data_IF_849275369358
#
_entry.id   IF_849275369358
#
_cell.length_a   1.000
_cell.length_b   1.000
_cell.length_c   1.000
_cell.angle_alpha   90.00
_cell.angle_beta   90.00
_cell.angle_gamma   90.00
#
_symmetry.space_group_name_H-M   'P 1'
#
loop_
_entity.id
_entity.type
_entity.pdbx_description
1 polymer ?
#
# COMPACT_ATOMS: atom_id res chain seq x y z
N UNK A 1 -8.44 -14.51 17.13
CA UNK A 1 -7.08 -14.27 18.54
C UNK A 1 -8.54 -14.06 19.95
N UNK A 2 -8.56 -12.79 19.93
CA UNK A 2 -9.62 -13.04 21.48
C UNK A 2 -10.49 -13.61 21.66
N UNK A 3 -10.74 -14.54 21.25
CA UNK A 3 -12.08 -15.91 20.45
C UNK A 3 -10.99 -16.99 21.25
N UNK A 4 -9.70 -17.19 21.50
CA UNK A 4 -9.09 -17.92 22.23
C UNK A 4 -8.65 -18.97 20.44
N UNK A 5 -8.45 -18.21 19.46
CA UNK A 5 -8.36 -18.94 17.91
C UNK A 5 -7.23 -17.77 17.90
N UNK A 6 -5.53 -18.68 17.33
CA UNK A 6 -4.64 -18.03 17.39
C UNK A 6 -3.32 -18.77 17.90
N UNK A 7 -1.91 -17.83 18.12
CA UNK A 7 -0.48 -18.92 18.15
C UNK A 7 -0.75 -19.23 19.73
N UNK A 8 -0.22 -20.13 20.51
CA UNK A 8 -0.86 -20.63 21.86
C UNK A 8 0.18 -19.68 22.55
N UNK A 9 1.68 -19.60 22.54
CA UNK A 9 2.11 -18.95 23.19
C UNK A 9 1.96 -17.17 23.46
N UNK A 10 1.54 -16.91 22.82
CA UNK A 10 1.01 -15.27 22.70
C UNK A 10 -0.16 -15.45 23.04
N UNK A 11 -1.49 -16.49 22.93
CA UNK A 11 -2.58 -15.97 23.83
C UNK A 11 -2.62 -16.23 25.00
N UNK A 12 -1.61 -17.54 25.59
CA UNK A 12 -1.67 -17.78 26.95
C UNK A 12 -0.86 -16.52 27.96
N UNK A 13 0.34 -16.21 27.14
CA UNK A 13 1.13 -14.48 27.62
C UNK A 13 0.30 -13.23 27.82
N UNK A 14 -1.01 -13.24 27.55
CA UNK A 14 -2.65 -12.04 27.71
C UNK A 14 -3.32 -12.60 28.24
N UNK A 15 -3.20 -14.00 28.75
CA UNK A 15 -3.88 -14.45 29.67
C UNK A 15 -5.52 -14.90 29.04
N UNK A 16 -5.38 -15.53 27.80
CA UNK A 16 -6.50 -15.86 27.11
C UNK A 16 -6.40 -17.04 26.79
N UNK A 17 -7.30 -18.04 27.14
CA UNK A 17 -7.97 -19.27 27.31
C UNK A 17 -7.74 -19.98 26.00
N UNK A 18 -6.91 -20.95 25.55
CA UNK A 18 -6.63 -21.20 24.03
C UNK A 18 -7.11 -22.52 23.56
N UNK A 19 -8.25 -22.35 22.91
CA UNK A 19 -9.21 -22.76 22.04
C UNK A 19 -8.49 -23.84 20.84
N UNK A 20 -7.89 -23.39 19.73
CA UNK A 20 -7.42 -23.88 19.06
C UNK A 20 -5.94 -22.95 18.80
N UNK A 21 -4.72 -23.45 19.01
CA UNK A 21 -3.57 -23.00 18.08
C UNK A 21 -3.53 -22.93 16.50
N UNK A 22 -3.08 -22.17 15.95
CA UNK A 22 -3.05 -21.34 14.46
C UNK A 22 -2.27 -20.13 14.27
N UNK A 23 -1.77 -20.08 13.39
CA UNK A 23 -0.91 -18.83 12.63
C UNK A 23 -1.93 -17.87 12.58
N UNK A 24 -2.65 -17.07 13.26
CA UNK A 24 -3.70 -15.91 13.06
C UNK A 24 -2.96 -15.25 13.37
N UNK A 25 -2.97 -13.99 12.63
CA UNK A 25 -2.08 -12.92 12.97
C UNK A 25 -0.75 -12.55 11.94
N UNK A 26 -0.13 -13.78 11.51
CA UNK A 26 1.14 -13.74 11.07
C UNK A 26 1.41 -13.81 9.56
N UNK A 27 2.16 -13.40 8.71
CA UNK A 27 1.68 -13.75 7.06
C UNK A 27 1.04 -12.10 6.78
N UNK A 28 1.05 -11.28 7.25
CA UNK A 28 0.68 -9.71 7.09
C UNK A 28 1.91 -9.15 5.84
N UNK A 29 0.76 -9.27 5.08
CA UNK A 29 0.95 -8.31 3.78
C UNK A 29 1.10 -7.20 3.55
N UNK A 30 1.43 -6.48 2.87
CA UNK A 30 1.19 -5.30 2.47
C UNK A 30 1.66 -4.55 1.04
N UNK A 31 1.42 -3.55 -0.06
CA UNK A 31 2.40 -3.33 -0.62
C UNK A 31 2.91 -1.89 -0.15
N UNK A 32 4.11 -1.67 -0.40
CA UNK A 32 4.46 -0.40 0.76
C UNK A 32 5.44 0.12 -0.09
N UNK A 33 5.29 1.45 -0.27
CA UNK A 33 5.76 2.20 -1.41
C UNK A 33 6.95 3.41 -1.06
N UNK A 34 7.50 3.80 -2.08
CA UNK A 34 8.76 5.00 -1.39
C UNK A 34 7.33 6.58 -1.92
N UNK A 35 6.89 7.10 -0.49
CA UNK A 35 6.08 8.01 -0.88
C UNK A 35 6.63 9.49 -1.20
N UNK A 36 7.82 9.69 -1.07
CA UNK A 36 8.66 10.96 -1.28
C UNK A 36 8.98 11.50 -2.23
N UNK A 37 9.06 10.50 -3.42
CA UNK A 37 9.26 10.76 -4.90
C UNK A 37 8.65 11.85 -5.55
N UNK A 38 9.07 13.29 -5.17
CA UNK A 38 8.28 14.20 -6.04
C UNK A 38 8.97 15.18 -7.02
N UNK A 39 8.03 15.38 -8.17
CA UNK A 39 8.63 16.22 -9.53
C UNK A 39 8.15 17.40 -9.33
N UNK A 40 8.86 18.25 -9.55
CA UNK A 40 8.23 19.82 -9.86
C UNK A 40 8.44 20.12 -11.62
N UNK A 41 7.31 20.74 -11.92
CA UNK A 41 6.86 21.09 -13.52
C UNK A 41 6.72 22.44 -13.70
N UNK A 42 7.04 23.30 -14.60
CA UNK A 42 6.77 24.37 -14.51
C UNK A 42 5.02 25.02 -15.29
N UNK A 43 4.41 23.76 -15.54
CA UNK A 43 2.98 24.26 -16.32
C UNK A 43 2.10 23.98 -15.16
N UNK A 44 1.16 24.46 -15.15
CA UNK A 44 0.24 24.83 -13.77
C UNK A 44 -1.06 23.39 -14.32
N UNK A 45 -0.72 22.62 -14.16
CA UNK A 45 -1.11 21.12 -14.89
C UNK A 45 -1.80 20.24 -12.98
N UNK A 46 -1.10 20.21 -12.34
CA UNK A 46 -1.04 19.47 -11.18
C UNK A 46 -2.66 20.01 -10.49
N UNK A 47 -2.98 18.52 -10.40
CA UNK A 47 -4.14 18.62 -9.31
C UNK A 47 -3.76 19.29 -8.02
N UNK A 48 -4.41 20.71 -7.68
CA UNK A 48 -4.21 21.29 -6.72
C UNK A 48 -5.85 21.71 -5.84
N UNK A 49 -5.61 21.18 -4.32
CA UNK A 49 -6.77 21.56 -3.31
C UNK A 49 -7.62 22.65 -3.36
N UNK A 50 -6.61 23.77 -3.70
CA UNK A 50 -7.06 25.26 -3.87
C UNK A 50 -7.51 25.32 -5.19
N UNK A 51 -7.41 24.65 -6.42
CA UNK A 51 -7.78 24.99 -7.48
C UNK A 51 -9.09 24.00 -8.16
N UNK A 52 -8.76 23.04 -7.18
CA UNK A 52 -10.26 21.42 -7.48
C UNK A 52 -10.90 22.45 -6.41
N UNK A 53 -11.26 22.93 -5.44
CA UNK A 53 -12.03 22.56 -4.28
C UNK A 53 -12.60 24.61 -4.71
N UNK A 54 -13.23 24.96 -5.62
CA UNK A 54 -14.15 25.82 -5.97
C UNK A 54 -15.42 25.62 -5.58
N UNK A 55 -16.32 26.91 -6.02
CA UNK A 55 -17.53 27.29 -6.11
C UNK A 55 -18.44 26.61 -7.11
N UNK A 56 -17.93 26.72 -8.84
CA UNK A 56 -17.72 26.56 -9.89
C UNK A 56 -18.32 24.64 -9.68
N UNK A 57 -16.33 24.23 -9.65
CA UNK A 57 -16.29 22.63 -9.31
C UNK A 57 -17.19 22.00 -8.67
N UNK A 58 -17.59 22.64 -7.42
CA UNK A 58 -18.51 21.95 -6.50
C UNK A 58 -20.04 21.75 -7.34
N UNK A 59 -20.46 23.27 -7.99
CA UNK A 59 -21.70 23.04 -8.90
C UNK A 59 -21.48 21.80 -9.53
N UNK A 60 -20.46 21.71 -10.99
CA UNK A 60 -20.21 20.78 -11.92
C UNK A 60 -20.57 19.39 -11.28
N UNK A 61 -19.91 19.36 -9.91
CA UNK A 61 -20.03 18.06 -9.40
C UNK A 61 -21.31 17.78 -9.03
N UNK A 62 -21.75 18.56 -8.07
CA UNK A 62 -23.45 18.24 -7.27
C UNK A 62 -24.53 18.41 -8.73
N UNK A 63 -24.86 19.12 -9.41
CA UNK A 63 -25.85 19.33 -10.38
C UNK A 63 -25.59 18.35 -11.75
N UNK A 64 -24.19 18.10 -12.05
CA UNK A 64 -24.05 17.79 -13.30
C UNK A 64 -23.04 16.35 -13.91
N UNK A 65 -22.72 16.02 -12.29
CA UNK A 65 -21.74 14.94 -11.84
C UNK A 65 -20.64 15.28 -13.10
N UNK A 66 -19.80 16.25 -13.45
CA UNK A 66 -18.69 16.78 -13.76
C UNK A 66 -17.65 17.73 -13.51
N UNK A 67 -16.42 17.79 -14.13
CA UNK A 67 -15.34 18.53 -13.13
C UNK A 67 -14.56 17.85 -12.32
N UNK A 68 -13.21 18.68 -12.00
CA UNK A 68 -12.24 17.84 -11.70
C UNK A 68 -12.26 17.14 -10.49
N UNK A 69 -13.70 17.20 -9.43
CA UNK A 69 -14.18 16.56 -8.32
C UNK A 69 -14.72 14.96 -8.65
N UNK A 70 -14.38 14.74 -9.98
CA UNK A 70 -15.09 13.24 -10.32
C UNK A 70 -13.62 12.42 -10.51
N UNK A 71 -12.29 13.34 -10.19
CA UNK A 71 -10.47 12.41 -10.54
C UNK A 71 -11.05 11.74 -9.49
N UNK A 72 -10.15 11.02 -9.28
CA UNK A 72 -10.19 9.84 -8.17
C UNK A 72 -8.84 9.91 -7.49
N UNK A 73 -8.62 10.94 -6.34
CA UNK A 73 -7.54 11.17 -5.54
C UNK A 73 -6.83 12.06 -6.47
N UNK A 74 -6.54 12.24 -7.58
CA UNK A 74 -4.98 12.33 -8.48
C UNK A 74 -4.60 11.66 -8.90
N UNK A 75 -5.03 9.80 -9.04
CA UNK A 75 -3.98 9.09 -9.73
C UNK A 75 -4.63 8.85 -10.81
N UNK A 76 -3.94 9.43 -11.78
CA UNK A 76 -4.07 9.28 -13.72
C UNK A 76 -3.29 8.02 -13.99
N UNK A 77 -2.54 7.87 -13.83
CA UNK A 77 -1.54 6.71 -14.48
C UNK A 77 -1.15 5.56 -13.74
N UNK A 78 -0.84 4.53 -13.96
CA UNK A 78 -0.27 3.38 -13.46
C UNK A 78 0.69 2.34 -14.18
N UNK A 79 1.52 2.23 -13.90
CA UNK A 79 2.82 1.62 -14.98
C UNK A 79 2.98 0.03 -13.89
N UNK A 80 2.62 -1.14 -14.35
CA UNK A 80 3.38 -2.65 -13.88
C UNK A 80 4.44 -2.72 -14.65
N UNK A 81 5.61 -3.24 -13.82
CA UNK A 81 6.95 -3.59 -14.47
C UNK A 81 7.05 -4.68 -14.06
N UNK A 82 7.90 -5.56 -14.96
CA UNK A 82 8.51 -6.64 -14.51
C UNK A 82 10.16 -6.42 -14.83
N UNK A 83 10.70 -6.52 -13.89
CA UNK A 83 12.56 -6.20 -14.12
C UNK A 83 12.87 -6.99 -14.71
N UNK A 84 12.59 -8.25 -13.88
CA UNK A 84 12.61 -9.81 -14.50
C UNK A 84 12.95 -10.00 -16.04
N UNK A 85 11.49 -9.33 -16.53
CA UNK A 85 11.28 -9.64 -18.20
C UNK A 85 10.44 -8.47 -18.85
N UNK A 86 11.04 -7.49 -19.01
CA UNK A 86 10.59 -6.72 -19.59
C UNK A 86 9.72 -6.45 -20.79
N UNK A 87 8.50 -6.16 -21.25
CA UNK A 87 8.25 -6.56 -22.24
C UNK A 87 6.99 -7.79 -22.64
N UNK A 88 7.06 -8.73 -21.65
CA UNK A 88 6.48 -10.18 -21.12
C UNK A 88 5.13 -9.79 -21.01
N UNK A 89 3.73 -9.87 -21.90
CA UNK A 89 2.75 -9.85 -21.52
C UNK A 89 2.02 -10.44 -20.61
N UNK A 90 2.97 -11.41 -20.19
CA UNK A 90 2.37 -12.70 -19.43
C UNK A 90 3.64 -12.46 -18.36
N UNK A 91 3.88 -11.22 -18.08
CA UNK A 91 5.12 -10.80 -17.16
C UNK A 91 4.00 -11.12 -15.57
N UNK A 92 4.91 -10.87 -14.79
CA UNK A 92 4.89 -11.25 -13.03
C UNK A 92 5.29 -9.93 -13.09
N UNK A 93 4.46 -8.52 -12.61
CA UNK A 93 4.79 -7.48 -12.22
C UNK A 93 5.41 -7.47 -10.85
N UNK A 94 6.74 -6.95 -10.83
CA UNK A 94 7.40 -7.01 -9.43
C UNK A 94 6.81 -5.19 -8.39
N UNK A 95 6.82 -4.74 -9.65
CA UNK A 95 7.05 -2.98 -9.20
C UNK A 95 5.33 -2.44 -10.26
N UNK A 96 5.13 -1.71 -9.05
CA UNK A 96 3.76 -0.66 -9.61
C UNK A 96 4.47 1.01 -9.17
N UNK A 97 4.46 1.82 -10.75
CA UNK A 97 4.73 3.30 -10.08
C UNK A 97 3.11 4.12 -10.38
N UNK A 98 2.82 4.37 -9.35
CA UNK A 98 1.41 5.59 -8.99
C UNK A 98 1.39 6.44 -9.57
N UNK A 99 1.61 6.88 -10.29
CA UNK A 99 1.66 8.51 -10.38
C UNK A 99 0.49 9.43 -10.28
N UNK A 100 0.95 10.22 -9.11
CA UNK A 100 -0.56 11.33 -8.64
C UNK A 100 -0.14 12.58 -9.52
N UNK A 101 -1.21 13.30 -10.03
CA UNK A 101 -0.90 14.40 -10.50
C UNK A 101 -1.14 15.63 -9.84
N UNK A 102 -0.48 15.37 -8.73
CA UNK A 102 -0.17 16.34 -7.33
C UNK A 102 0.76 15.88 -6.80
N UNK A 103 1.37 16.38 -5.58
CA UNK A 103 1.94 16.05 -4.76
C UNK A 103 1.62 16.53 -2.85
N UNK A 104 2.39 16.04 -1.85
CA UNK A 104 2.52 16.31 -0.62
C UNK A 104 2.30 18.02 -0.84
N UNK A 105 2.80 18.69 -1.52
CA UNK A 105 2.20 20.49 -1.35
C UNK A 105 1.12 20.58 -2.30
N UNK A 106 0.28 19.95 -2.70
CA UNK A 106 -1.09 20.19 -3.99
C UNK A 106 -2.08 19.89 -2.84
N UNK A 107 -1.55 19.27 -1.89
CA UNK A 107 -3.18 18.76 -1.00
C UNK A 107 -2.60 18.92 0.38
N UNK A 108 -3.15 19.63 1.35
CA UNK A 108 -2.57 20.27 2.83
C UNK A 108 -3.05 18.31 3.87
N UNK A 109 -4.06 18.07 3.34
CA UNK A 109 -4.25 16.39 3.50
C UNK A 109 -3.10 15.61 3.51
N UNK A 110 -2.62 15.40 2.75
CA UNK A 110 -1.55 14.57 2.43
C UNK A 110 -0.23 14.61 3.33
N UNK A 111 0.27 15.54 3.86
CA UNK A 111 0.96 15.70 4.73
C UNK A 111 0.22 15.05 6.11
N UNK A 112 -0.33 15.16 6.29
CA UNK A 112 -1.29 14.27 7.82
C UNK A 112 -1.68 13.04 7.38
N UNK A 113 -2.38 12.47 6.41
CA UNK A 113 -2.36 11.14 5.75
C UNK A 113 -1.08 10.36 5.56
N UNK A 114 0.03 11.16 5.40
CA UNK A 114 1.28 9.86 5.11
C UNK A 114 2.03 10.20 6.78
N UNK A 115 1.47 11.30 7.44
CA UNK A 115 2.42 11.24 8.52
C UNK A 115 3.84 12.04 8.52
N UNK A 116 3.59 12.92 7.76
CA UNK A 116 5.31 13.44 7.79
C UNK A 116 5.15 14.52 8.69
N UNK A 117 6.38 14.61 8.91
CA UNK A 117 6.61 15.42 10.33
C UNK A 117 6.62 16.77 9.98
N UNK A 118 6.63 17.88 10.70
CA UNK A 118 6.53 19.67 10.51
C UNK A 118 8.10 19.67 10.25
N UNK A 119 9.11 19.27 10.94
CA UNK A 119 10.47 19.40 10.23
C UNK A 119 10.73 19.21 8.99
N UNK A 120 9.83 17.64 9.33
CA UNK A 120 10.51 17.23 7.14
C UNK A 120 9.53 18.02 6.56
N UNK A 121 8.29 18.33 6.39
CA UNK A 121 7.55 19.45 5.80
C UNK A 121 8.09 20.61 5.63
N UNK A 122 8.52 21.52 6.43
CA UNK A 122 9.01 22.57 6.37
C UNK A 122 10.73 23.52 6.21
N UNK A 123 11.33 21.68 5.84
CA UNK A 123 12.32 22.00 5.50
C UNK A 123 12.91 21.50 3.65
N UNK A 124 11.49 20.39 3.68
CA UNK A 124 11.86 20.05 2.44
C UNK A 124 10.67 20.37 1.37
N UNK A 125 9.07 20.40 1.76
CA UNK A 125 8.21 21.07 0.77
C UNK A 125 7.67 22.49 1.16
N UNK A 126 8.06 22.81 2.26
CA UNK A 126 7.67 24.31 2.55
C UNK A 126 8.08 25.17 0.72
N UNK A 127 9.18 25.14 0.55
CA UNK A 127 10.25 25.80 -0.44
C UNK A 127 9.66 25.56 -1.82
N UNK A 128 8.70 24.36 -2.37
CA UNK A 128 8.31 24.24 -3.20
C UNK A 128 6.49 24.54 -3.00
N UNK A 129 5.81 24.88 -2.20
CA UNK A 129 4.42 24.92 -1.52
C UNK A 129 3.82 25.64 -2.87
N UNK A 130 3.99 26.59 -3.53
CA UNK A 130 3.78 27.44 -4.41
C UNK A 130 4.35 26.51 -5.98
N UNK A 131 4.54 25.49 -6.32
CA UNK A 131 4.83 25.36 -7.25
C UNK A 131 4.07 24.05 -7.65
N UNK A 132 3.92 23.27 -9.17
CA UNK A 132 2.82 22.62 -9.43
C UNK A 132 4.05 21.29 -9.68
N UNK A 133 3.46 20.04 -9.37
CA UNK A 133 4.17 19.22 -9.34
C UNK A 133 3.41 18.22 -9.21
N UNK A 134 3.92 17.15 -9.38
CA UNK A 134 3.74 15.56 -9.97
C UNK A 134 4.58 14.50 -9.27
N UNK A 135 4.25 13.32 -8.34
CA UNK A 135 4.30 12.49 -7.49
C UNK A 135 4.36 11.04 -7.77
N UNK A 136 5.46 10.47 -7.89
CA UNK A 136 5.09 8.87 -8.25
C UNK A 136 6.02 7.96 -6.70
N UNK A 137 4.57 6.76 -6.87
CA UNK A 137 4.98 6.10 -5.69
C UNK A 137 5.44 5.11 -6.41
N UNK A 138 6.69 4.28 -6.70
CA UNK A 138 7.44 3.00 -6.93
C UNK A 138 6.81 2.39 -5.31
N UNK A 139 6.16 0.78 -6.25
CA UNK A 139 5.29 0.60 -4.66
C UNK A 139 5.84 -0.96 -5.10
N UNK A 140 6.05 -2.10 -4.28
CA UNK A 140 6.68 -3.33 -4.11
C UNK A 140 4.87 -4.26 -4.22
N UNK A 141 4.93 -5.14 -5.34
CA UNK A 141 3.70 -5.80 -5.85
C UNK A 141 4.13 -7.04 -5.18
N UNK A 142 5.11 -7.74 -5.07
CA UNK A 142 5.54 -9.01 -4.22
C UNK A 142 6.73 -8.71 -3.20
N UNK A 143 6.27 -8.28 -2.39
CA UNK A 143 7.13 -7.51 -1.00
C UNK A 143 7.41 -9.58 -0.37
N UNK A 144 8.78 -9.70 -0.15
CA UNK A 144 9.23 -10.33 0.40
C UNK A 144 8.91 -10.90 2.02
N UNK A 145 9.07 -9.11 2.48
CA UNK A 145 8.69 -9.17 3.74
C UNK A 145 7.44 -9.36 3.93
N UNK A 146 7.28 -10.26 5.10
CA UNK A 146 5.89 -10.09 5.89
C UNK A 146 6.19 -10.17 7.55
N UNK A 147 4.95 -9.54 8.01
CA UNK A 147 4.76 -8.81 9.00
C UNK A 147 4.04 -9.29 9.81
N UNK A 148 3.06 -8.99 11.20
CA UNK A 148 2.21 -9.72 11.90
C UNK A 148 1.64 -9.08 12.38
N UNK A 149 0.50 -9.29 12.98
CA UNK A 149 -0.62 -8.45 13.81
C UNK A 149 -0.68 -9.22 14.97
N UNK A 150 -0.74 -8.93 16.79
CA UNK A 150 -0.51 -9.08 17.55
C UNK A 150 -1.66 -8.37 18.42
N UNK A 151 -1.81 -8.95 19.50
CA UNK A 151 -2.85 -8.46 20.63
C UNK A 151 -2.06 -8.01 21.24
N UNK A 152 -2.50 -6.86 21.70
CA UNK A 152 -1.72 -6.23 22.93
C UNK A 152 -2.33 -6.24 24.43
N UNK A 153 -3.37 -6.97 24.59
CA UNK A 153 -3.82 -7.23 25.58
C UNK A 153 -5.17 -8.42 25.65
N UNK A 154 -5.77 -8.53 26.81
CA UNK A 154 -7.04 -9.23 26.63
C UNK A 154 -8.09 -8.28 26.10
N UNK A 155 -7.87 -7.08 26.22
CA UNK A 155 -9.07 -6.12 25.87
C UNK A 155 -9.40 -5.57 25.30
N UNK A 156 -11.10 -6.06 24.66
CA UNK A 156 -11.20 -6.00 22.87
C UNK A 156 -10.96 -4.56 22.36
N UNK A 157 -10.97 -3.54 23.41
CA UNK A 157 -11.35 -2.19 23.03
C UNK A 157 -9.73 -1.58 22.62
N UNK A 158 -8.83 -2.27 23.30
CA UNK A 158 -7.19 -1.87 22.87
C UNK A 158 -6.84 -2.42 21.28
N UNK A 159 -6.49 -0.96 21.34
CA UNK A 159 -5.53 -1.76 20.01
C UNK A 159 -4.72 -2.37 19.42
N UNK A 160 -4.44 -3.15 18.11
CA UNK A 160 -3.77 -4.60 18.30
C UNK A 160 -2.12 -3.70 18.47
N UNK A 161 -1.39 -4.38 18.27
CA UNK A 161 0.45 -4.31 17.43
C UNK A 161 0.47 -4.74 16.70
N UNK A 162 0.52 -3.72 15.89
CA UNK A 162 1.01 -4.09 13.89
C UNK A 162 2.66 -4.17 14.08
N UNK A 163 2.85 -4.89 13.40
CA UNK A 163 4.09 -5.42 13.22
C UNK A 163 4.27 -5.50 11.32
N UNK A 164 4.26 -4.24 10.91
CA UNK A 164 4.53 -4.55 8.96
C UNK A 164 6.05 -5.51 8.71
N UNK A 165 6.63 -5.24 9.31
CA UNK A 165 8.41 -5.37 8.87
C UNK A 165 8.49 -4.98 7.70
N UNK A 166 8.58 -4.03 7.06
CA UNK A 166 9.14 -3.61 6.00
C UNK A 166 10.21 -3.40 5.83
N UNK A 167 10.94 -4.21 4.91
CA UNK A 167 12.73 -3.90 4.54
C UNK A 167 13.31 -4.93 5.09
N UNK A 168 12.68 -6.15 5.81
CA UNK A 168 13.39 -7.16 6.27
C UNK A 168 14.33 -7.65 5.59
N UNK A 169 13.64 -7.37 4.32
CA UNK A 169 14.94 -8.41 3.48
C UNK A 169 15.27 -7.52 2.26
N UNK A 170 16.53 -7.69 2.18
CA UNK A 170 17.29 -5.97 1.32
C UNK A 170 16.58 -6.05 -0.44
N UNK A 171 16.04 -7.40 -0.73
CA UNK A 171 15.88 -7.75 -1.90
C UNK A 171 14.47 -6.35 -2.24
N UNK A 172 13.98 -6.15 -1.00
CA UNK A 172 12.54 -5.34 -1.29
C UNK A 172 12.77 -4.09 -1.17
N UNK A 173 13.92 -3.49 -0.48
CA UNK A 173 14.52 -2.08 -0.70
C UNK A 173 15.61 -1.84 -2.35
N UNK A 174 16.19 -2.83 -2.72
CA UNK A 174 16.81 -2.83 -3.88
C UNK A 174 15.72 -2.55 -5.21
N UNK A 175 14.55 -3.37 -5.06
CA UNK A 175 13.76 -3.48 -5.91
C UNK A 175 13.01 -1.87 -5.85
N UNK A 176 12.56 -1.57 -4.76
CA UNK A 176 11.81 -0.22 -4.79
C UNK A 176 12.94 1.29 -5.73
N UNK A 177 14.60 0.57 -5.23
CA UNK A 177 15.18 2.17 -5.65
C UNK A 177 15.54 1.52 -7.01
N UNK A 178 15.12 0.32 -7.96
CA UNK A 178 15.12 0.40 -9.43
C UNK A 178 13.95 1.49 -9.79
N UNK A 179 12.58 0.65 -9.18
CA UNK A 179 11.85 1.44 -9.34
C UNK A 179 11.52 2.98 -8.99
N UNK A 180 12.18 3.74 -8.22
CA UNK A 180 12.46 4.92 -8.06
C UNK A 180 13.61 5.23 -9.72
N UNK A 181 14.44 4.94 -9.68
CA UNK A 181 15.44 4.79 -11.06
C UNK A 181 14.62 4.99 -12.43
N UNK A 182 13.71 4.17 -12.92
CA UNK A 182 12.70 4.11 -13.72
C UNK A 182 11.95 5.18 -13.81
N UNK A 183 11.36 5.76 -12.74
CA UNK A 183 10.53 6.81 -12.44
C UNK A 183 11.23 8.41 -13.43
N UNK A 184 12.52 7.88 -12.36
CA UNK A 184 13.12 9.43 -12.80
C UNK A 184 13.90 9.76 -14.20
N UNK A 185 14.31 8.60 -14.72
CA UNK A 185 14.20 8.13 -16.24
C UNK A 185 13.36 8.46 -17.01
N UNK A 186 11.70 8.00 -16.99
CA UNK A 186 10.29 8.17 -17.64
C UNK A 186 10.19 9.73 -16.81
N UNK A 187 10.89 10.29 -16.51
CA UNK A 187 10.45 11.84 -15.85
C UNK A 187 11.41 12.81 -16.88
N UNK A 188 12.68 12.11 -17.26
CA UNK A 188 13.59 12.63 -18.63
C UNK A 188 13.46 12.34 -20.06
N UNK A 189 12.19 12.13 -19.96
CA UNK A 189 11.59 12.05 -21.16
C UNK A 189 10.86 13.21 -22.18
N UNK A 190 11.21 13.39 -23.31
CA UNK A 190 10.69 14.49 -23.81
C UNK A 190 9.46 15.02 -23.49
N UNK A 191 8.31 14.29 -23.59
CA UNK A 191 7.08 14.77 -23.23
C UNK A 191 7.19 15.13 -21.58
N UNK A 192 7.54 15.00 -20.66
CA UNK A 192 7.81 15.34 -19.45
C UNK A 192 8.95 16.87 -19.26
N UNK A 193 9.92 16.86 -19.96
CA UNK A 193 10.75 17.66 -20.25
C UNK A 193 10.22 18.81 -20.51
N UNK A 194 9.03 18.86 -21.79
CA UNK A 194 8.44 19.68 -22.47
C UNK A 194 7.61 19.99 -21.11
N UNK A 195 7.40 19.64 -20.28
CA UNK A 195 6.50 20.83 -18.98
C UNK A 195 7.24 20.91 -18.09
N UNK A 196 8.57 21.15 -18.08
CA UNK A 196 9.70 21.27 -17.19
C UNK A 196 9.73 20.38 -15.89
N UNK A 197 9.42 19.32 -16.58
CA UNK A 197 9.60 18.17 -15.38
C UNK A 197 10.80 17.88 -14.80
N UNK A 198 11.00 18.24 -13.57
CA UNK A 198 12.77 17.71 -12.62
C UNK A 198 12.10 17.34 -11.64
N UNK A 199 13.17 16.71 -10.95
CA UNK A 199 13.15 16.02 -9.78
C UNK A 199 13.17 16.94 -8.65
N UNK A 200 12.31 17.00 -7.51
CA UNK A 200 12.78 17.44 -6.65
C UNK A 200 13.55 17.59 -5.71
N UNK A 201 14.99 18.60 -5.38
CA UNK A 201 16.51 18.23 -5.31
C UNK A 201 16.26 18.51 -3.67
N UNK A 202 15.37 19.19 -2.74
CA UNK A 202 15.79 19.43 -1.48
C UNK A 202 16.56 18.15 -0.71
N UNK A 203 17.28 17.97 -0.16
CA UNK A 203 17.34 16.79 0.41
C UNK A 203 16.54 16.63 1.58
N UNK A 204 16.25 15.47 2.16
CA UNK A 204 15.90 14.63 3.62
C UNK A 204 16.29 15.80 4.20
N UNK A 205 16.88 16.24 5.51
CA UNK A 205 17.62 16.32 6.28
C UNK A 205 18.63 15.60 7.20
N UNK A 206 17.76 14.06 7.57
CA UNK A 206 18.27 13.09 7.68
C UNK A 206 19.14 12.37 7.10
N UNK A 207 19.21 12.79 5.75
CA UNK A 207 19.69 12.03 4.46
C UNK A 207 20.80 12.48 3.74
N UNK A 208 21.65 13.85 4.31
CA UNK A 208 21.92 15.02 3.91
C UNK A 208 23.59 14.08 3.37
N UNK A 209 23.81 13.02 4.48
CA UNK A 209 25.30 12.64 4.91
C UNK A 209 25.51 11.58 3.71
N UNK A 210 24.26 11.27 2.52
CA UNK A 210 24.64 10.66 1.43
C UNK A 210 24.68 11.86 0.43
N UNK A 211 25.13 11.88 -0.58
CA UNK A 211 24.69 12.78 -2.11
C UNK A 211 23.46 13.05 -2.40
N UNK A 212 22.94 14.01 -2.89
CA UNK A 212 21.55 13.69 -3.63
C UNK A 212 21.53 12.73 -4.93
N UNK A 213 20.73 12.06 -5.29
CA UNK A 213 19.97 11.09 -6.14
C UNK A 213 21.15 9.76 -6.51
N UNK A 214 21.92 9.15 -5.53
CA UNK A 214 22.85 8.31 -5.48
C UNK A 214 21.81 7.33 -4.64
N UNK A 215 21.98 6.09 -4.62
CA UNK A 215 21.50 4.84 -4.58
C UNK A 215 20.76 4.40 -3.09
N UNK A 216 22.29 5.36 -2.36
CA UNK A 216 22.40 5.63 -0.67
C UNK A 216 21.24 6.66 -0.24
N UNK A 217 21.16 7.90 -0.85
CA UNK A 217 20.17 8.71 -0.98
C UNK A 217 18.47 8.12 -0.93
N UNK A 218 18.40 7.63 -2.04
CA UNK A 218 17.30 7.23 -2.33
C UNK A 218 16.61 6.17 -1.24
N UNK A 219 17.25 5.08 -0.83
CA UNK A 219 17.26 4.12 0.27
C UNK A 219 17.13 5.07 1.29
N UNK A 220 17.84 5.82 1.54
CA UNK A 220 17.86 6.22 3.03
C UNK A 220 16.39 7.10 2.73
N UNK A 221 16.09 7.85 1.75
CA UNK A 221 15.06 8.85 1.62
C UNK A 221 13.40 7.83 1.58
N UNK A 222 13.62 6.45 1.19
CA UNK A 222 12.39 5.72 1.54
C UNK A 222 12.23 5.50 2.94
N UNK A 223 13.25 5.15 3.23
CA UNK A 223 13.05 4.44 5.52
C UNK A 223 12.65 5.74 5.87
N UNK A 224 12.70 7.32 5.59
CA UNK A 224 12.24 8.19 6.23
C UNK A 224 11.00 8.25 5.42
N UNK A 225 10.49 8.19 4.25
CA UNK A 225 9.22 7.98 3.81
C UNK A 225 8.70 7.03 2.91
N UNK A 226 8.59 5.84 4.18
CA UNK A 226 7.67 4.20 3.77
C UNK A 226 6.29 4.92 3.81
N UNK A 227 5.73 4.46 2.27
CA UNK A 227 4.31 4.42 2.84
C UNK A 227 3.45 3.20 2.08
N UNK A 228 2.53 3.05 2.97
CA UNK A 228 1.55 2.10 3.33
C UNK A 228 0.46 2.46 2.17
N UNK A 229 0.17 1.55 0.82
CA UNK A 229 -1.00 2.36 0.35
C UNK A 229 -2.53 1.28 1.07
N UNK A 230 -2.40 0.89 1.69
CA UNK A 230 -3.51 0.38 2.59
C UNK A 230 -4.34 -1.43 2.29
N UNK A 231 -3.25 -1.74 1.58
CA UNK A 231 -3.54 -3.36 1.20
C UNK A 231 -2.99 -4.36 2.41
N UNK A 232 -3.32 -4.48 3.61
CA UNK A 232 -2.81 -4.91 4.25
C UNK A 232 -3.53 -5.95 4.60
N UNK A 233 -2.98 -7.60 4.18
CA UNK A 233 -3.56 -9.62 3.83
C UNK A 233 -3.14 -10.33 4.25
N UNK A 234 -3.56 -11.30 4.15
CA UNK A 234 -2.52 -12.39 4.79
C UNK A 234 -2.92 -12.85 6.23
N UNK A 235 -3.24 -12.36 7.51
CA UNK A 235 -3.29 -12.44 8.21
C UNK A 235 -4.33 -13.65 8.91
N UNK A 236 -4.83 -14.26 8.42
CA UNK A 236 -5.31 -15.59 8.42
C UNK A 236 -5.53 -16.90 6.55
N UNK A 237 -4.14 -16.51 6.81
CA UNK A 237 -3.65 -17.73 5.21
C UNK A 237 -4.47 -17.99 5.07
N UNK A 238 -5.29 -18.65 3.71
CA UNK A 238 -5.43 -20.03 3.32
C UNK A 238 -4.51 -20.97 2.88
N UNK A 239 -4.27 -22.31 3.30
CA UNK A 239 -4.06 -23.25 2.45
C UNK A 239 -4.30 -24.31 2.49
N UNK A 240 -3.17 -25.96 2.26
CA UNK A 240 -3.99 -26.57 1.93
C UNK A 240 -4.13 -27.19 3.16
N UNK A 241 -4.54 -28.74 3.48
CA UNK A 241 -4.42 -29.17 5.34
C UNK A 241 -2.64 -29.48 5.30
N UNK A 242 -1.77 -29.60 4.68
CA UNK A 242 -0.71 -30.08 4.85
C UNK A 242 0.45 -28.63 5.09
N UNK A 243 -0.19 -27.39 4.78
CA UNK A 243 0.74 -26.23 5.20
C UNK A 243 0.01 -25.94 6.59
N UNK A 244 1.21 -26.07 7.48
CA UNK A 244 1.37 -25.80 8.90
C UNK A 244 0.80 -24.27 9.58
N UNK A 245 0.92 -23.24 8.64
CA UNK A 245 0.64 -21.69 8.85
C UNK A 245 -0.86 -20.92 8.54
N UNK A 246 -1.13 -22.47 7.20
CA UNK A 246 -2.54 -21.92 7.30
C UNK A 246 -3.64 -22.12 8.53
N UNK A 247 -4.53 -20.74 8.22
CA UNK A 247 -5.37 -20.90 9.26
C UNK A 247 -6.97 -21.13 8.80
N UNK A 248 -7.10 -21.00 7.39
CA UNK A 248 -7.64 -21.31 6.98
C UNK A 248 -7.47 -23.08 5.76
N UNK A 249 -8.81 -23.82 5.20
CA UNK A 249 -8.70 -24.29 4.53
C UNK A 249 -9.09 -24.01 3.00
N UNK A 250 -9.11 -24.06 1.88
CA UNK A 250 -9.59 -24.23 0.56
C UNK A 250 -10.63 -23.88 0.67
N UNK A 251 -11.67 -24.37 1.35
CA UNK A 251 -13.26 -23.62 1.74
C UNK A 251 -13.67 -22.83 2.55
N UNK A 252 -12.30 -21.53 2.84
CA UNK A 252 -12.52 -20.48 3.63
C UNK A 252 -12.60 -21.12 5.34
N UNK A 253 -12.73 -22.14 5.89
CA UNK A 253 -13.34 -22.74 7.05
C UNK A 253 -11.97 -23.13 7.90
N UNK A 254 -11.88 -22.29 9.02
CA UNK A 254 -11.00 -22.18 10.15
C UNK A 254 -10.72 -23.51 10.43
N UNK A 255 -9.49 -23.87 10.46
CA UNK A 255 -9.02 -25.34 10.93
C UNK A 255 -9.35 -25.64 12.27
N UNK A 256 -9.75 -26.84 12.56
CA UNK A 256 -10.44 -27.71 13.69
C UNK A 256 -11.35 -26.59 14.43
N UNK A 257 -12.14 -25.74 14.02
CA UNK A 257 -13.75 -24.98 14.47
C UNK A 257 -14.22 -25.29 13.49
N UNK A 258 -16.22 -25.89 14.01
CA UNK A 258 -16.40 -25.94 13.07
C UNK A 258 -17.54 -24.36 12.69
N UNK A 259 -18.35 -25.01 11.77
CA UNK A 259 -19.66 -23.49 11.97
C UNK A 259 -18.70 -22.23 11.64
N UNK A 260 -17.40 -22.07 11.18
CA UNK A 260 -16.64 -20.72 11.45
C UNK A 260 -15.74 -20.78 10.13
N UNK A 261 -15.52 -19.33 9.40
CA UNK A 261 -15.42 -18.92 8.08
C UNK A 261 -14.80 -17.77 8.39
N UNK A 262 -13.42 -17.73 7.59
CA UNK A 262 -12.99 -15.91 7.01
C UNK A 262 -13.19 -15.65 5.60
N UNK A 263 -13.84 -14.45 5.71
CA UNK A 263 -13.69 -14.26 3.84
C UNK A 263 -13.73 -12.80 3.57
N UNK A 264 -12.10 -12.34 3.70
CA UNK A 264 -11.91 -11.33 3.56
C UNK A 264 -10.37 -11.18 2.92
N UNK A 265 -9.57 -10.03 3.08
CA UNK A 265 -8.06 -10.16 2.77
C UNK A 265 -7.20 -10.94 3.24
N UNK A 266 -7.68 -10.93 4.72
CA UNK A 266 -6.66 -11.68 5.88
C UNK A 266 -6.60 -13.25 4.85
N UNK A 267 -7.15 -14.18 4.44
CA UNK A 267 -7.23 -15.29 3.78
C UNK A 267 -6.28 -15.36 2.38
N UNK A 268 -5.58 -14.36 1.93
CA UNK A 268 -4.70 -14.39 0.71
C UNK A 268 -3.66 -14.79 0.97
N UNK A 269 -3.14 -15.79 0.77
CA UNK A 269 -1.57 -16.75 0.88
C UNK A 269 -0.58 -15.78 0.26
N UNK A 270 -0.65 -15.48 -0.38
CA UNK A 270 0.21 -13.81 -1.17
C UNK A 270 -0.56 -12.86 -1.58
N UNK A 271 -0.16 -11.99 -1.21
CA UNK A 271 -0.57 -10.67 -2.17
C UNK A 271 -0.77 -10.50 -3.70
N UNK A 272 -1.62 -10.38 -4.10
CA UNK A 272 -2.09 -10.52 -5.49
C UNK A 272 -1.58 -8.69 -6.10
N UNK A 273 -0.80 -9.03 -7.56
CA UNK A 273 0.36 -7.80 -7.59
C UNK A 273 -1.21 -7.06 -8.43
N UNK A 274 -1.97 -6.82 -7.71
CA UNK A 274 -3.40 -5.70 -7.73
C UNK A 274 -3.00 -5.29 -6.81
N UNK A 275 -4.45 -3.73 -7.20
CA UNK A 275 -5.41 -3.24 -5.72
C UNK A 275 -6.07 -4.13 -4.86
N UNK A 276 -6.11 -4.06 -3.62
CA UNK A 276 -6.69 -5.58 -3.35
C UNK A 276 -8.04 -5.31 -2.82
N UNK A 277 -9.04 -4.33 -3.07
CA UNK A 277 -9.92 -4.45 -3.26
C UNK A 277 -10.86 -5.08 -4.04
N UNK A 278 -10.60 -5.14 -5.22
CA UNK A 278 -10.96 -6.14 -6.30
C UNK A 278 -10.80 -7.71 -5.94
N UNK A 279 -9.94 -8.27 -6.01
CA UNK A 279 -9.82 -9.43 -4.77
C UNK A 279 -10.54 -9.57 -3.80
N UNK A 280 -10.64 -9.01 -2.54
CA UNK A 280 -11.43 -9.06 -1.59
C UNK A 280 -13.07 -8.77 -1.93
N UNK A 281 -13.39 -8.61 -3.06
CA UNK A 281 -15.00 -8.56 -3.51
C UNK A 281 -15.07 -9.94 -3.97
N UNK A 282 -14.18 -10.48 -4.91
CA UNK A 282 -13.91 -11.82 -5.58
C UNK A 282 -14.06 -12.75 -4.59
N UNK A 283 -13.33 -12.56 -3.37
CA UNK A 283 -13.26 -13.59 -2.29
C UNK A 283 -14.45 -13.94 -1.50
N UNK A 284 -15.22 -12.66 -1.16
CA UNK A 284 -16.28 -12.19 -1.11
C UNK A 284 -17.65 -13.22 -1.30
N UNK A 285 -17.68 -13.16 -2.93
CA UNK A 285 -18.65 -13.54 -3.73
C UNK A 285 -18.32 -15.11 -3.97
N UNK A 286 -16.69 -15.31 -4.35
CA UNK A 286 -16.93 -16.80 -3.60
C UNK A 286 -17.57 -17.69 -2.62
N UNK A 287 -17.10 -16.99 -1.52
CA UNK A 287 -17.26 -17.08 -0.36
C UNK A 287 -18.81 -17.25 0.14
N UNK A 288 -19.31 -16.26 -0.98
CA UNK A 288 -20.94 -16.53 -0.35
C UNK A 288 -21.74 -17.37 -0.99
N UNK A 289 -21.12 -18.31 -2.12
CA UNK A 289 -21.82 -19.04 -3.52
C UNK A 289 -21.26 -20.17 -2.34
N UNK A 290 -19.68 -21.16 -2.21
CA UNK A 290 -19.87 -21.38 -0.82
C UNK A 290 -20.69 -22.00 0.11
N UNK A 291 -21.18 -20.77 1.16
CA UNK A 291 -22.10 -20.98 1.71
C UNK A 291 -23.34 -21.59 1.05
N UNK A 292 -23.55 -20.89 0.28
CA UNK A 292 -25.05 -21.66 -0.19
C UNK A 292 -25.17 -22.85 -0.69
N UNK A 293 -24.08 -23.18 -1.35
CA UNK A 293 -23.35 -24.44 -1.53
C UNK A 293 -23.64 -25.85 -0.47
N UNK A 294 -23.00 -25.21 0.52
CA UNK A 294 -23.16 -26.27 1.80
C UNK A 294 -24.55 -26.52 2.68
N UNK A 295 -24.64 -25.26 1.96
CA UNK A 295 -26.44 -25.14 2.87
C UNK A 295 -27.54 -25.94 1.71
N UNK A 296 -27.00 -26.08 0.41
CA UNK A 296 -27.99 -26.90 -0.88
C UNK A 296 -28.90 -26.51 -1.06
N UNK A 297 -28.53 -24.87 -1.37
CA UNK A 297 -29.30 -23.43 -1.53
C UNK A 297 -28.77 -23.45 -3.58
N UNK A 298 -28.83 -24.82 -4.35
CA UNK A 298 -28.68 -24.22 -5.75
C UNK A 298 -28.55 -23.09 -6.04
N UNK A 299 -27.66 -22.28 -7.26
CA UNK A 299 -28.03 -21.54 -8.44
C UNK A 299 -28.64 -21.88 -9.22
#
# INVERSE_FOLDING_TARGET
MLSGIGPKKHLTSVGIKVIKDLKVGYNLMDHVATGGLTFVIDKPYSIRIDRVITRENLDMYLNHHQGPLTIAGGCEVLIFHDFSNPGNPNGHPEMELLYEAGSVVSDYTFRRSFGITDEIYDAVYTPIQNKDTFMVMPMLMRPKSKGKVMLKDANYKSKPLIYPNYFAFKEDMDLLIKGIRLAVNISEQPALKALGARLHDIPIPQCKIFPFGTDEYFECMTRQFSFTIYHQSGTCKMGPPKDRRAVVDPRLRVYGIKNLRVIDASIMPEIPAAHTNSPTYMIAEKGADMIKEDWGMKK
#
